data_IF_166425446791
#
_entry.id   IF_166425446791
#
_cell.length_a   1.000
_cell.length_b   1.000
_cell.length_c   1.000
_cell.angle_alpha   90.00
_cell.angle_beta   90.00
_cell.angle_gamma   90.00
#
_symmetry.space_group_name_H-M   'P 1'
#
loop_
_entity.id
_entity.type
_entity.pdbx_description
1 polymer ?
#
# COMPACT_ATOMS: atom_id res chain seq x y z
N UNK A 1 -3.79 -30.39 10.84
CA UNK A 1 -4.37 -31.02 9.58
C UNK A 1 -3.76 -32.08 9.31
N UNK A 2 -4.21 -33.15 8.89
CA UNK A 2 -3.38 -34.17 8.27
C UNK A 2 -2.60 -33.92 6.95
N UNK A 3 -1.59 -33.91 7.46
CA UNK A 3 -0.38 -33.97 6.20
C UNK A 3 -0.52 -35.29 4.67
N UNK A 4 -1.70 -35.27 4.52
CA UNK A 4 -1.96 -36.23 3.02
C UNK A 4 -2.05 -35.01 1.89
N UNK A 5 -0.86 -35.34 1.36
CA UNK A 5 -1.01 -34.41 -0.49
C UNK A 5 -2.66 -34.61 -0.93
N UNK A 6 -2.86 -33.49 -0.73
CA UNK A 6 -4.15 -33.01 -1.58
C UNK A 6 -3.57 -33.57 -3.11
N UNK A 7 -4.52 -34.43 -3.92
CA UNK A 7 -4.48 -34.38 -5.10
C UNK A 7 -5.11 -33.10 -5.81
N UNK A 8 -4.33 -31.79 -6.43
CA UNK A 8 -4.27 -30.55 -6.75
C UNK A 8 -5.78 -30.70 -8.01
N UNK A 9 -5.85 -31.80 -8.62
CA UNK A 9 -7.56 -31.54 -9.57
C UNK A 9 -8.77 -31.63 -8.80
N UNK A 10 -8.57 -32.83 -7.58
CA UNK A 10 -9.37 -33.33 -6.19
C UNK A 10 -9.72 -32.12 -5.82
N UNK A 11 -8.79 -31.24 -5.64
CA UNK A 11 -8.94 -29.98 -4.48
C UNK A 11 -9.87 -28.85 -4.79
N UNK A 12 -9.18 -28.56 -6.46
CA UNK A 12 -9.89 -27.92 -7.35
C UNK A 12 -11.42 -27.76 -7.59
N UNK A 13 -11.76 -29.01 -7.63
CA UNK A 13 -13.04 -29.55 -8.09
C UNK A 13 -14.14 -29.71 -6.88
N UNK A 14 -13.45 -29.82 -5.84
CA UNK A 14 -14.69 -29.89 -4.37
C UNK A 14 -14.68 -28.61 -3.94
N UNK A 15 -13.60 -27.75 -4.18
CA UNK A 15 -13.67 -26.47 -2.95
C UNK A 15 -13.30 -25.31 -3.87
N UNK A 16 -12.74 -25.15 -4.93
CA UNK A 16 -12.48 -24.24 -5.82
C UNK A 16 -12.98 -24.25 -7.59
N UNK A 17 -13.57 -22.60 -8.28
CA UNK A 17 -13.32 -22.99 -9.56
C UNK A 17 -12.22 -23.50 -9.91
N UNK A 18 -10.85 -24.16 -9.67
CA UNK A 18 -9.51 -24.19 -10.22
C UNK A 18 -8.74 -23.65 -10.18
N UNK A 19 -7.43 -22.65 -9.35
CA UNK A 19 -6.66 -21.69 -9.62
C UNK A 19 -6.15 -22.10 -11.07
N UNK A 20 -5.69 -22.65 -12.08
CA UNK A 20 -5.75 -23.03 -12.93
C UNK A 20 -6.41 -22.92 -14.10
N UNK A 21 -7.66 -23.36 -13.73
CA UNK A 21 -8.74 -22.58 -14.79
C UNK A 21 -9.10 -21.28 -14.32
N UNK A 22 -9.38 -20.71 -13.08
CA UNK A 22 -9.07 -19.22 -12.93
C UNK A 22 -8.83 -18.20 -13.78
N UNK A 23 -7.27 -18.82 -13.74
CA UNK A 23 -6.03 -18.29 -14.16
C UNK A 23 -6.31 -18.25 -15.76
N UNK A 24 -6.51 -19.15 -16.44
CA UNK A 24 -6.76 -19.29 -17.90
C UNK A 24 -7.84 -18.24 -18.49
N UNK A 25 -9.12 -18.07 -17.37
CA UNK A 25 -9.86 -17.51 -17.61
C UNK A 25 -9.92 -15.84 -17.55
N UNK A 26 -8.99 -15.40 -16.54
CA UNK A 26 -8.93 -14.23 -16.39
C UNK A 26 -7.91 -14.11 -17.49
N UNK A 27 -7.02 -14.77 -17.88
CA UNK A 27 -5.86 -14.17 -18.61
C UNK A 27 -6.27 -14.43 -20.39
N UNK A 28 -7.66 -14.89 -21.01
CA UNK A 28 -7.96 -15.31 -21.88
C UNK A 28 -7.81 -13.83 -22.57
N UNK A 29 -7.07 -14.30 -23.91
CA UNK A 29 -6.76 -12.80 -24.62
C UNK A 29 -5.62 -11.88 -24.25
N UNK A 30 -4.93 -12.54 -23.19
CA UNK A 30 -3.67 -11.73 -22.63
C UNK A 30 -2.64 -12.70 -22.94
N UNK A 31 -2.37 -12.78 -24.37
CA UNK A 31 -1.36 -13.60 -25.10
C UNK A 31 0.41 -12.99 -24.81
N UNK A 32 1.23 -13.33 -24.67
CA UNK A 32 2.54 -12.60 -24.77
C UNK A 32 2.63 -11.62 -25.92
N UNK A 33 1.90 -11.66 -27.21
CA UNK A 33 1.62 -10.90 -28.38
C UNK A 33 0.91 -9.53 -27.67
N UNK A 34 -0.23 -9.58 -27.22
CA UNK A 34 -0.70 -8.94 -26.67
C UNK A 34 0.18 -7.90 -25.78
N UNK A 35 1.01 -8.70 -24.59
CA UNK A 35 1.55 -7.87 -23.80
C UNK A 35 2.94 -7.06 -24.37
N UNK A 36 3.41 -7.75 -25.35
CA UNK A 36 4.32 -7.02 -25.86
C UNK A 36 3.95 -5.54 -26.71
N UNK A 37 2.80 -5.80 -27.06
CA UNK A 37 2.17 -4.55 -27.81
C UNK A 37 1.71 -3.56 -26.74
N UNK A 38 1.04 -3.88 -25.44
CA UNK A 38 1.09 -3.03 -24.75
C UNK A 38 2.44 -2.27 -23.63
N UNK A 39 3.74 -3.07 -23.76
CA UNK A 39 4.46 -2.43 -22.79
C UNK A 39 5.24 -2.45 -23.69
N UNK A 40 5.41 -2.61 -25.10
CA UNK A 40 6.91 -2.29 -25.62
C UNK A 40 8.18 -3.35 -25.61
N UNK A 41 7.82 -4.33 -25.05
CA UNK A 41 8.95 -5.27 -24.82
C UNK A 41 8.86 -6.38 -25.46
N UNK A 42 9.59 -7.19 -26.61
CA UNK A 42 9.51 -8.07 -27.21
C UNK A 42 8.78 -8.89 -26.61
N UNK A 43 7.91 -9.83 -28.10
CA UNK A 43 7.10 -11.36 -26.98
C UNK A 43 8.10 -12.79 -27.16
N UNK A 44 9.06 -11.98 -27.48
CA UNK A 44 10.27 -13.15 -27.44
C UNK A 44 11.12 -13.04 -26.11
N UNK A 45 11.47 -12.09 -25.38
CA UNK A 45 11.76 -11.57 -24.49
C UNK A 45 10.49 -11.82 -23.13
N UNK A 46 9.57 -11.54 -23.40
CA UNK A 46 8.84 -11.84 -22.56
C UNK A 46 9.02 -13.47 -21.83
N UNK A 47 8.49 -14.16 -23.28
CA UNK A 47 8.75 -15.49 -22.97
C UNK A 47 9.92 -16.04 -22.74
N UNK A 48 10.84 -15.27 -22.84
CA UNK A 48 12.10 -15.76 -22.44
C UNK A 48 12.15 -15.95 -20.48
N UNK A 49 12.05 -14.66 -20.47
CA UNK A 49 12.30 -14.14 -19.05
C UNK A 49 11.27 -14.98 -17.83
N UNK A 50 9.85 -15.52 -18.69
CA UNK A 50 8.81 -16.16 -18.00
C UNK A 50 9.23 -17.71 -17.72
N UNK A 51 10.28 -17.91 -18.63
CA UNK A 51 10.82 -19.73 -18.03
C UNK A 51 11.52 -19.62 -17.67
N UNK A 52 12.81 -18.51 -17.67
CA UNK A 52 13.71 -18.49 -16.57
C UNK A 52 13.29 -18.50 -15.47
N UNK A 53 12.49 -17.01 -15.04
CA UNK A 53 11.74 -17.36 -13.80
C UNK A 53 10.79 -18.51 -13.42
N UNK A 54 10.11 -19.38 -14.11
CA UNK A 54 9.76 -20.82 -13.77
C UNK A 54 10.33 -21.94 -13.25
N UNK A 55 11.76 -21.87 -14.32
CA UNK A 55 12.90 -22.84 -14.17
C UNK A 55 14.06 -22.58 -12.93
N UNK A 56 14.04 -21.84 -12.92
CA UNK A 56 15.24 -21.22 -11.85
C UNK A 56 14.48 -20.72 -10.35
N UNK A 57 15.32 -21.74 -9.63
CA UNK A 57 14.59 -21.87 -7.89
C UNK A 57 15.67 -21.25 -7.16
N UNK A 58 15.69 -21.05 -5.87
CA UNK A 58 14.45 -20.25 -5.69
C UNK A 58 14.48 -18.79 -7.01
N UNK A 59 13.16 -18.75 -6.94
CA UNK A 59 12.85 -17.34 -8.08
C UNK A 59 11.97 -16.66 -7.09
N UNK A 60 11.63 -15.21 -6.80
CA UNK A 60 11.06 -14.64 -6.30
C UNK A 60 10.37 -13.22 -7.13
N UNK A 61 9.58 -12.68 -7.04
CA UNK A 61 9.23 -11.49 -7.60
C UNK A 61 9.28 -10.13 -6.08
N UNK A 62 9.53 -9.35 -6.69
CA UNK A 62 9.48 -8.09 -6.05
C UNK A 62 8.34 -6.71 -6.47
N UNK A 63 7.95 -5.93 -5.67
CA UNK A 63 7.12 -4.86 -6.31
C UNK A 63 7.75 -3.76 -5.49
N UNK A 64 7.64 -2.79 -6.05
CA UNK A 64 8.42 -1.39 -5.81
C UNK A 64 6.78 -0.28 -4.94
N UNK A 65 7.01 -0.03 -3.95
CA UNK A 65 6.02 0.79 -2.86
C UNK A 65 4.46 1.05 -4.12
N UNK A 66 5.34 1.90 -5.14
CA UNK A 66 4.49 2.74 -5.85
C UNK A 66 3.70 2.49 -6.87
N UNK A 67 3.77 0.87 -7.23
CA UNK A 67 2.66 0.24 -7.78
C UNK A 67 1.18 -0.15 -7.31
N UNK A 68 1.53 0.02 -5.87
CA UNK A 68 -0.21 -0.65 -5.85
C UNK A 68 -1.14 0.89 -5.71
N UNK A 69 0.14 2.14 -5.90
CA UNK A 69 -0.66 3.72 -5.39
C UNK A 69 -1.48 4.09 -6.91
N UNK A 70 -0.77 3.38 -8.06
CA UNK A 70 -1.14 3.70 -8.70
C UNK A 70 -2.93 3.79 -9.71
N UNK A 71 -3.31 4.87 -10.26
CA UNK A 71 -4.53 5.35 -10.31
C UNK A 71 -5.33 4.05 -11.42
N UNK A 72 -6.31 2.99 -10.75
CA UNK A 72 -6.91 2.08 -11.65
C UNK A 72 -6.73 1.22 -11.11
N UNK A 73 -5.67 0.30 -11.49
CA UNK A 73 -5.38 -1.16 -11.39
C UNK A 73 -4.40 -1.32 -10.28
N UNK A 74 -3.75 -0.49 -9.91
CA UNK A 74 -2.48 -0.35 -8.82
C UNK A 74 -2.27 -1.59 -7.56
N UNK A 75 -3.71 -2.10 -7.39
CA UNK A 75 -4.19 -3.41 -6.84
C UNK A 75 -3.92 -4.71 -7.73
N UNK A 76 -4.80 -4.59 -8.34
CA UNK A 76 -4.77 -6.16 -9.33
C UNK A 76 -3.09 -6.04 -9.74
N UNK A 77 -2.20 -4.69 -10.10
CA UNK A 77 -0.64 -5.09 -10.51
C UNK A 77 0.20 -5.68 -9.34
N UNK A 78 -0.30 -5.37 -8.04
CA UNK A 78 0.44 -6.38 -6.52
C UNK A 78 -0.17 -7.08 -6.80
N UNK A 79 -1.41 -7.84 -7.00
CA UNK A 79 -1.78 -9.10 -7.23
C UNK A 79 -1.20 -9.80 -8.50
N UNK A 80 -1.25 -9.42 -9.55
CA UNK A 80 -0.05 -10.24 -10.88
C UNK A 80 1.06 -10.42 -10.24
N UNK A 81 1.22 -9.69 -9.60
CA UNK A 81 3.00 -9.56 -9.22
C UNK A 81 3.43 -10.63 -8.06
N UNK A 82 2.95 -10.84 -7.25
CA UNK A 82 2.70 -11.62 -5.96
C UNK A 82 2.35 -12.99 -6.07
N UNK A 83 1.54 -12.94 -7.05
CA UNK A 83 0.93 -14.46 -7.49
C UNK A 83 1.72 -15.21 -8.57
N UNK A 84 2.95 -14.80 -8.98
CA UNK A 84 3.92 -15.40 -9.66
C UNK A 84 4.93 -16.14 -8.73
N UNK A 85 4.60 -15.62 -7.44
CA UNK A 85 5.50 -16.32 -6.66
C UNK A 85 5.07 -17.54 -6.00
N UNK A 86 3.50 -17.28 -5.73
CA UNK A 86 2.84 -18.46 -5.50
C UNK A 86 2.73 -19.53 -7.05
N UNK A 87 2.83 -19.31 -8.54
CA UNK A 87 2.64 -20.27 -9.55
C UNK A 87 4.18 -20.78 -9.71
N UNK A 88 5.28 -20.63 -8.96
CA UNK A 88 6.58 -20.92 -9.18
C UNK A 88 6.88 -21.84 -7.94
N UNK A 89 6.19 -22.22 -6.67
CA UNK A 89 6.41 -22.26 -5.17
C UNK A 89 7.21 -21.74 -4.44
N UNK A 90 7.73 -20.51 -4.81
CA UNK A 90 8.62 -19.81 -3.39
C UNK A 90 7.59 -19.28 -2.72
N UNK A 91 6.92 -19.22 -1.80
CA UNK A 91 6.25 -18.81 -0.88
C UNK A 91 6.36 -19.58 0.16
N UNK A 92 6.83 -18.99 1.67
CA UNK A 92 7.22 -19.52 2.69
C UNK A 92 8.19 -20.69 2.70
N UNK A 93 9.12 -20.43 1.54
CA UNK A 93 10.23 -21.41 1.46
C UNK A 93 12.01 -21.06 1.51
N UNK A 94 13.19 -21.62 1.69
CA UNK A 94 14.34 -20.85 1.94
C UNK A 94 14.58 -20.33 0.36
N UNK A 95 15.03 -19.27 0.53
CA UNK A 95 15.37 -18.60 -0.64
C UNK A 95 14.20 -17.85 -1.17
N UNK A 96 13.47 -17.95 -0.69
CA UNK A 96 11.70 -17.27 -1.56
C UNK A 96 11.11 -15.99 -0.68
N UNK A 97 9.67 -15.54 -0.85
CA UNK A 97 9.14 -15.01 -0.35
C UNK A 97 8.55 -15.56 0.97
N UNK A 98 8.99 -15.20 2.10
CA UNK A 98 8.78 -15.26 3.45
C UNK A 98 7.91 -13.99 4.32
N UNK A 99 7.25 -14.31 4.94
CA UNK A 99 6.32 -13.57 5.93
C UNK A 99 6.62 -13.00 6.72
N UNK A 100 7.32 -12.10 7.22
CA UNK A 100 8.21 -11.51 8.24
C UNK A 100 7.48 -11.46 9.72
N UNK A 101 7.50 -12.09 10.68
CA UNK A 101 6.64 -12.04 11.95
C UNK A 101 6.98 -10.76 12.50
N UNK A 102 5.75 -10.09 12.92
CA UNK A 102 6.30 -8.63 13.00
C UNK A 102 6.34 -8.65 14.76
N UNK A 103 7.88 -7.76 14.66
CA UNK A 103 8.28 -7.36 16.01
C UNK A 103 7.30 -7.42 16.98
N UNK A 104 6.72 -7.86 18.09
CA UNK A 104 5.60 -7.46 19.05
C UNK A 104 6.83 -6.80 19.81
N UNK A 105 6.40 -5.16 20.38
CA UNK A 105 6.49 -4.72 20.88
C UNK A 105 5.92 -5.30 22.79
N UNK A 106 6.32 -4.69 23.69
CA UNK A 106 6.03 -4.97 24.82
C UNK A 106 4.14 -4.73 24.99
N UNK A 107 3.74 -5.99 25.25
CA UNK A 107 2.17 -6.39 25.36
C UNK A 107 1.44 -5.21 26.60
N UNK A 108 2.17 -4.50 27.61
CA UNK A 108 1.86 -3.62 28.18
C UNK A 108 1.51 -2.40 27.73
N UNK A 109 0.23 -1.99 27.26
CA UNK A 109 0.06 -0.69 26.61
C UNK A 109 0.16 0.41 27.71
N UNK A 110 0.69 1.50 27.57
CA UNK A 110 1.12 2.18 28.40
C UNK A 110 -0.78 3.05 28.66
N UNK A 111 -1.00 3.00 29.84
CA UNK A 111 -2.71 3.46 30.40
C UNK A 111 -2.83 5.00 29.51
N UNK A 112 -3.22 5.27 28.74
CA UNK A 112 -3.86 6.49 28.37
C UNK A 112 -5.07 6.46 29.03
N UNK A 113 -5.53 7.62 29.55
CA UNK A 113 -6.74 8.14 30.58
C UNK A 113 -7.26 8.64 29.41
N UNK A 114 -7.88 8.38 28.32
CA UNK A 114 -9.01 9.01 27.66
C UNK A 114 -9.52 10.08 28.30
N UNK A 115 -9.68 11.94 28.38
CA UNK A 115 -10.92 12.66 28.78
C UNK A 115 -12.20 12.38 27.88
N UNK A 116 -13.50 13.22 28.26
CA UNK A 116 -14.05 12.80 27.49
C UNK A 116 -14.37 13.65 26.26
N UNK A 117 -13.54 14.87 25.59
CA UNK A 117 -12.76 15.64 24.53
C UNK A 117 -12.37 14.14 23.72
N UNK A 118 -11.16 13.74 24.03
CA UNK A 118 -10.64 12.68 23.28
C UNK A 118 -11.77 11.77 23.06
N UNK A 119 -12.14 11.34 23.87
CA UNK A 119 -13.33 10.11 23.66
C UNK A 119 -14.69 10.85 22.46
N UNK A 120 -15.23 11.93 22.81
CA UNK A 120 -15.85 12.76 21.91
C UNK A 120 -14.93 12.36 20.16
N UNK A 121 -13.39 12.93 20.47
CA UNK A 121 -12.90 13.00 19.50
C UNK A 121 -12.55 11.88 18.35
N UNK A 122 -12.55 10.67 18.88
CA UNK A 122 -12.34 8.95 18.32
C UNK A 122 -13.63 8.91 17.94
N UNK A 123 -14.95 9.04 18.18
CA UNK A 123 -15.77 9.02 17.50
C UNK A 123 -16.25 9.28 16.28
N UNK A 124 -15.54 10.77 15.99
CA UNK A 124 -15.73 11.38 14.51
C UNK A 124 -15.37 10.65 13.51
N UNK A 125 -15.86 10.92 12.69
CA UNK A 125 -15.39 10.14 10.86
C UNK A 125 -13.96 10.35 10.53
N UNK A 126 -13.25 9.93 9.81
CA UNK A 126 -11.81 9.90 9.81
C UNK A 126 -11.96 10.95 8.41
N UNK A 127 -11.06 12.01 8.73
CA UNK A 127 -11.34 12.77 7.45
C UNK A 127 -10.36 12.34 6.13
N UNK A 128 -9.53 11.51 6.07
CA UNK A 128 -9.32 10.88 5.31
C UNK A 128 -10.41 9.27 4.20
N UNK A 129 -11.70 9.35 5.00
CA UNK A 129 -12.35 8.71 4.93
C UNK A 129 -12.34 7.09 4.83
N UNK A 130 -11.13 6.75 5.55
CA UNK A 130 -10.85 5.17 5.69
C UNK A 130 -12.29 4.13 6.65
N UNK A 131 -12.21 3.16 5.90
CA UNK A 131 -13.40 2.32 6.40
C UNK A 131 -14.56 2.97 6.18
N UNK A 132 -14.66 3.67 5.13
CA UNK A 132 -15.79 4.00 4.64
C UNK A 132 -16.45 2.97 3.35
N UNK A 133 -17.38 3.39 3.06
CA UNK A 133 -18.16 2.32 1.36
C UNK A 133 -17.11 2.54 0.40
N UNK A 134 -16.87 3.88 0.00
CA UNK A 134 -16.39 4.18 -0.68
C UNK A 134 -14.75 3.86 -0.48
N UNK A 135 -14.03 3.50 0.60
CA UNK A 135 -12.52 2.98 0.80
C UNK A 135 -12.77 1.89 1.79
N UNK A 136 -13.34 0.75 1.54
CA UNK A 136 -13.54 -0.24 2.46
C UNK A 136 -12.36 -0.84 2.82
N UNK A 137 -11.01 -0.85 2.46
CA UNK A 137 -9.89 -1.41 2.40
C UNK A 137 -8.75 -0.65 2.41
N UNK A 138 -8.74 0.67 2.41
CA UNK A 138 -7.42 1.19 2.37
C UNK A 138 -6.69 1.55 3.97
N UNK A 139 -5.61 1.34 3.74
CA UNK A 139 -5.02 1.70 5.30
C UNK A 139 -4.71 3.39 5.24
N UNK A 140 -4.97 4.40 4.73
CA UNK A 140 -4.56 5.69 4.43
C UNK A 140 -4.79 6.14 3.33
N UNK A 141 -5.17 7.23 2.90
CA UNK A 141 -5.68 7.76 1.92
C UNK A 141 -5.80 9.54 2.33
N UNK A 142 -4.18 9.71 1.87
CA UNK A 142 -3.55 11.39 2.10
C UNK A 142 -3.99 11.95 1.33
N UNK A 143 -3.99 11.75 -0.42
CA UNK A 143 -5.04 12.33 -1.47
C UNK A 143 -6.57 13.25 -1.03
N UNK A 144 -7.04 11.88 -0.82
CA UNK A 144 -8.65 12.50 0.08
C UNK A 144 -8.78 12.88 1.55
N UNK A 145 -7.53 12.97 2.34
CA UNK A 145 -7.07 14.21 3.42
C UNK A 145 -7.36 15.35 3.15
N UNK A 146 -6.72 16.03 1.91
CA UNK A 146 -6.05 16.99 1.46
C UNK A 146 -7.71 18.01 0.99
N UNK A 147 -8.10 16.94 0.01
CA UNK A 147 -9.64 17.47 -0.05
C UNK A 147 -10.57 17.99 0.68
N UNK A 148 -10.34 16.96 1.85
CA UNK A 148 -11.46 17.16 3.14
C UNK A 148 -10.97 18.45 4.01
N UNK A 149 -9.74 18.43 3.84
CA UNK A 149 -9.19 19.36 4.51
C UNK A 149 -9.89 20.81 4.01
N UNK A 150 -9.51 20.73 2.46
CA UNK A 150 -9.82 22.11 1.84
C UNK A 150 -11.47 22.68 2.35
N UNK A 151 -12.00 21.27 2.32
CA UNK A 151 -13.54 21.54 2.45
C UNK A 151 -14.09 21.62 3.59
N UNK A 152 -13.40 21.90 4.61
CA UNK A 152 -13.91 21.64 5.73
C UNK A 152 -15.22 20.28 6.57
N UNK A 153 -14.47 18.85 5.58
CA UNK A 153 -15.09 18.11 5.51
C UNK A 153 -14.37 16.66 6.27
N UNK A 154 -14.70 16.22 7.51
CA UNK A 154 -16.20 16.24 8.00
C UNK A 154 -16.14 17.23 9.33
N UNK A 155 -15.33 17.89 9.00
CA UNK A 155 -15.19 19.29 10.30
C UNK A 155 -13.46 19.76 9.81
N UNK A 156 -13.76 20.99 10.55
CA UNK A 156 -11.99 21.86 9.94
C UNK A 156 -10.87 21.35 10.82
N UNK A 157 -9.95 21.36 9.82
CA UNK A 157 -8.61 21.00 11.02
C UNK A 157 -8.19 22.12 11.78
N UNK A 158 -7.88 22.03 12.84
CA UNK A 158 -7.78 23.80 13.17
C UNK A 158 -5.80 23.22 13.47
N UNK A 159 -4.83 22.49 14.07
CA UNK A 159 -3.37 22.37 14.09
C UNK A 159 -3.39 20.80 13.12
N UNK A 160 -2.19 21.21 12.28
CA UNK A 160 -1.33 19.74 12.16
C UNK A 160 -0.07 19.34 12.92
N UNK A 161 0.17 18.47 13.14
CA UNK A 161 1.46 18.24 14.15
C UNK A 161 2.15 16.74 13.00
N UNK A 162 2.80 17.19 12.35
CA UNK A 162 3.39 16.41 11.33
C UNK A 162 4.63 15.84 11.69
N UNK A 163 5.21 14.68 11.52
CA UNK A 163 6.52 13.83 12.01
C UNK A 163 6.76 13.47 10.57
N UNK A 164 8.24 13.86 10.04
CA UNK A 164 9.09 13.49 8.75
C UNK A 164 8.70 13.50 7.76
N UNK A 165 7.63 13.83 7.54
CA UNK A 165 6.94 13.95 6.11
C UNK A 165 7.21 15.36 5.48
N UNK A 166 6.51 14.76 3.76
CA UNK A 166 6.57 16.48 3.01
C UNK A 166 6.32 15.59 2.07
N UNK A 167 4.72 16.52 2.25
CA UNK A 167 3.63 15.94 1.26
C UNK A 167 3.28 16.84 0.04
N UNK A 168 4.06 18.07 0.49
CA UNK A 168 4.05 19.03 -0.97
C UNK A 168 5.05 18.57 -2.01
N UNK A 169 6.25 17.54 -1.43
CA UNK A 169 7.02 17.33 -2.94
C UNK A 169 6.91 15.51 -2.81
N UNK A 170 6.26 14.99 -2.12
CA UNK A 170 6.00 13.04 -2.25
C UNK A 170 4.76 12.74 -2.88
N UNK A 171 3.59 13.74 -2.06
CA UNK A 171 2.67 13.35 -2.76
C UNK A 171 1.81 13.96 -4.25
N UNK A 172 1.08 13.53 -4.70
CA UNK A 172 0.01 14.19 -5.76
C UNK A 172 -0.39 15.48 -5.50
N UNK A 173 -0.01 16.30 -6.65
CA UNK A 173 -0.76 17.66 -6.33
C UNK A 173 -0.34 18.73 -5.34
N UNK A 174 1.29 19.14 -5.01
CA UNK A 174 1.74 19.13 -4.67
C UNK A 174 1.24 20.75 -3.96
N UNK A 175 0.60 21.31 -5.31
CA UNK A 175 -0.54 22.73 -5.02
C UNK A 175 -1.13 23.18 -4.02
N UNK A 176 -2.17 21.45 -3.89
CA UNK A 176 -2.96 21.24 -3.21
C UNK A 176 -2.74 21.04 -1.67
N UNK A 177 -1.65 20.62 -1.70
CA UNK A 177 -0.98 20.60 -0.15
C UNK A 177 -0.75 22.15 0.45
N UNK A 178 0.06 22.46 -0.59
CA UNK A 178 0.01 24.04 -0.34
C UNK A 178 -1.02 24.50 0.27
N UNK A 179 -1.92 24.67 -0.41
CA UNK A 179 -3.32 25.22 -0.50
C UNK A 179 -3.60 24.56 1.12
N UNK A 180 -3.83 23.43 1.49
CA UNK A 180 -3.74 23.38 2.65
C UNK A 180 -3.24 23.85 3.92
N UNK A 181 -1.74 23.88 3.64
CA UNK A 181 -0.92 24.36 4.72
C UNK A 181 -1.04 25.61 5.01
N UNK A 182 -1.82 26.47 4.06
CA UNK A 182 -1.41 27.47 4.14
C UNK A 182 -3.16 27.72 4.41
N UNK A 183 -4.31 27.22 4.31
CA UNK A 183 -5.63 27.00 5.47
C UNK A 183 -5.44 26.77 6.92
N UNK A 184 -4.25 25.98 7.31
CA UNK A 184 -4.46 24.94 8.13
C UNK A 184 -4.08 26.14 9.62
N UNK A 185 -4.33 26.75 10.42
CA UNK A 185 -4.26 27.72 11.67
C UNK A 185 -3.14 27.88 12.15
N UNK A 186 -2.35 26.37 12.84
CA UNK A 186 -1.26 26.03 12.67
C UNK A 186 -0.45 24.55 12.85
N UNK A 187 0.67 24.78 12.42
CA UNK A 187 1.29 23.96 12.46
C UNK A 187 2.92 23.40 12.87
N UNK A 188 2.86 22.53 13.46
CA UNK A 188 4.66 22.08 13.81
C UNK A 188 4.72 21.37 13.52
N UNK A 189 6.29 21.16 13.11
CA UNK A 189 6.81 19.81 12.26
C UNK A 189 8.13 19.89 12.75
N UNK A 190 7.95 17.81 13.29
CA UNK A 190 9.32 17.57 13.58
C UNK A 190 9.84 16.87 12.22
N UNK A 191 11.41 17.05 12.67
CA UNK A 191 11.94 16.52 11.20
C UNK A 191 13.41 16.92 11.56
N UNK A 192 14.36 15.73 10.93
CA UNK A 192 15.71 15.84 10.79
C UNK A 192 16.15 17.10 9.92
N UNK A 193 15.49 17.42 9.08
CA UNK A 193 16.02 18.55 8.11
C UNK A 193 15.14 19.09 7.47
N UNK A 194 15.47 20.74 6.95
CA UNK A 194 14.28 21.70 6.59
C UNK A 194 13.65 21.25 5.05
N UNK A 195 12.44 21.08 4.91
CA UNK A 195 11.97 20.54 3.84
C UNK A 195 10.87 21.23 2.91
N UNK A 196 10.34 21.47 1.96
CA UNK A 196 9.57 22.32 1.36
C UNK A 196 7.97 22.44 2.64
N UNK A 197 7.86 21.20 3.16
CA UNK A 197 6.35 21.26 4.15
C UNK A 197 6.93 21.89 5.79
N UNK A 198 8.41 22.06 5.86
CA UNK A 198 9.14 23.15 6.89
C UNK A 198 8.51 24.08 6.52
N UNK A 199 8.60 24.57 5.57
CA UNK A 199 8.49 26.21 5.16
C UNK A 199 6.91 26.84 5.26
N UNK A 200 6.25 26.06 5.70
CA UNK A 200 5.01 26.21 6.40
C UNK A 200 4.50 26.13 7.73
N UNK A 201 5.56 25.40 8.71
CA UNK A 201 5.38 25.05 9.79
C UNK A 201 5.91 26.73 10.86
N UNK A 202 4.45 26.59 11.85
CA UNK A 202 4.64 27.93 12.69
C UNK A 202 5.85 27.57 14.07
N UNK A 203 6.77 26.32 14.23
CA UNK A 203 7.30 25.48 14.76
C UNK A 203 7.86 24.62 14.21
N UNK A 204 8.83 23.91 14.14
CA UNK A 204 10.23 23.09 13.43
C UNK A 204 10.99 22.67 14.86
N UNK A 205 10.45 21.25 15.01
CA UNK A 205 11.23 20.52 16.01
C UNK A 205 11.72 19.83 15.29
N UNK A 206 13.24 20.00 16.18
CA UNK A 206 14.22 19.09 15.95
C UNK A 206 14.49 17.62 15.54
N UNK A 207 14.33 16.47 14.78
CA UNK A 207 15.13 15.28 15.24
C UNK A 207 16.03 14.82 14.91
N UNK A 208 16.47 14.17 15.87
CA UNK A 208 18.07 13.25 15.63
C UNK A 208 17.84 12.55 14.72
N UNK A 209 18.89 12.00 14.10
CA UNK A 209 19.27 11.03 12.71
C UNK A 209 19.27 9.78 14.09
N UNK A 210 19.06 9.08 13.39
CA UNK A 210 19.61 7.71 14.07
C UNK A 210 21.37 6.71 13.66
N UNK A 211 21.93 8.28 13.67
CA UNK A 211 23.37 8.35 12.89
C UNK A 211 24.68 8.74 14.31
#
# INVERSE_FOLDING_TARGET
>A
MSGRPVNEADWQDAYSIGLVKWWNEVLNGFTANVAAKETGIPEGTIKKIAREFATTKPAITLRGRGVGAWPGNGTYNVYAIYALNGLVGSVEVKGGANHYPSVSFSDEPIPITQDDLAKTGTKQPRIDEKGTVKFPYADVITNNAADNILKDFPYPIEMILSYWNNWTFSAPGSKRWEEVLKKVPFMAHHTTHISEWSMYADIILPAKTYL
#
